data_IF_525651322560
#
_entry.id   IF_525651322560
#
_cell.length_a   1.000
_cell.length_b   1.000
_cell.length_c   1.000
_cell.angle_alpha   90.00
_cell.angle_beta   90.00
_cell.angle_gamma   90.00
#
_symmetry.space_group_name_H-M   'P 1'
#
loop_
_entity.id
_entity.type
_entity.pdbx_description
1 polymer ?
#
# COMPACT_ATOMS: atom_id res chain seq x y z
N UNK A 1 34.92 -31.96 65.19
CA UNK A 1 33.97 -31.27 64.56
C UNK A 1 34.60 -30.84 63.45
N UNK A 2 34.60 -31.59 62.44
CA UNK A 2 34.81 -30.90 60.82
C UNK A 2 33.65 -30.70 60.12
N UNK A 3 34.21 -29.40 59.08
CA UNK A 3 32.66 -28.19 58.97
C UNK A 3 33.63 -28.54 57.49
N UNK A 4 32.64 -29.16 56.27
CA UNK A 4 32.78 -29.16 54.80
C UNK A 4 32.31 -28.38 54.57
N UNK A 5 32.64 -27.23 53.70
CA UNK A 5 31.95 -25.96 52.98
C UNK A 5 31.88 -26.25 51.38
N UNK A 6 30.63 -26.75 50.97
CA UNK A 6 30.36 -27.05 49.42
C UNK A 6 30.36 -26.13 48.94
N UNK A 7 31.39 -25.27 47.53
CA UNK A 7 31.51 -24.37 46.42
C UNK A 7 30.56 -25.05 45.28
N UNK A 8 29.46 -24.88 44.91
CA UNK A 8 28.86 -24.62 44.26
C UNK A 8 29.22 -23.84 43.07
N UNK A 9 29.48 -24.41 41.35
CA UNK A 9 30.27 -23.97 40.66
C UNK A 9 28.94 -24.14 39.50
N UNK A 10 28.43 -22.92 39.51
CA UNK A 10 27.32 -22.24 38.56
C UNK A 10 27.88 -21.68 37.42
N UNK A 11 27.13 -23.09 36.27
CA UNK A 11 28.42 -22.83 34.76
C UNK A 11 26.77 -22.21 33.47
N UNK A 12 27.76 -20.97 34.16
CA UNK A 12 27.01 -19.99 32.69
C UNK A 12 27.06 -20.14 31.16
N UNK A 13 25.71 -20.80 30.49
CA UNK A 13 25.74 -21.22 29.50
C UNK A 13 25.42 -19.85 28.55
N UNK A 14 26.53 -19.04 28.08
CA UNK A 14 26.16 -18.09 27.13
C UNK A 14 26.03 -18.89 26.08
N UNK A 15 24.29 -18.15 25.87
CA UNK A 15 23.52 -18.31 24.39
C UNK A 15 23.81 -17.04 23.74
N UNK A 16 25.09 -17.20 22.70
CA UNK A 16 24.85 -16.14 21.70
C UNK A 16 23.57 -16.11 20.63
N UNK A 17 22.89 -14.91 21.33
CA UNK A 17 21.74 -14.73 20.07
C UNK A 17 22.29 -14.44 18.92
N UNK A 18 22.29 -15.00 17.62
CA UNK A 18 22.91 -14.29 16.52
C UNK A 18 22.14 -13.11 15.90
N UNK A 19 22.20 -12.30 16.24
CA UNK A 19 21.75 -10.98 15.46
C UNK A 19 21.85 -10.68 13.89
N UNK A 20 21.38 -12.05 13.34
CA UNK A 20 20.63 -11.61 11.65
C UNK A 20 19.66 -10.48 11.80
N UNK A 21 20.48 -9.24 11.13
CA UNK A 21 20.12 -7.76 10.71
C UNK A 21 19.55 -8.45 9.59
N UNK A 22 18.32 -8.17 10.10
CA UNK A 22 17.02 -8.31 9.01
C UNK A 22 17.66 -6.94 7.80
N UNK A 23 17.48 -7.35 6.79
CA UNK A 23 17.40 -6.03 5.55
C UNK A 23 16.33 -5.01 6.10
N UNK A 24 16.80 -3.80 6.48
CA UNK A 24 15.54 -2.42 6.15
C UNK A 24 14.91 -2.72 5.10
N UNK A 25 13.63 -2.92 5.11
CA UNK A 25 12.51 -3.12 3.97
C UNK A 25 12.83 -1.25 3.43
N UNK A 26 12.51 -1.01 2.10
CA UNK A 26 12.58 -0.16 1.57
C UNK A 26 11.25 0.29 0.57
N UNK A 27 10.27 0.99 1.75
CA UNK A 27 8.83 1.38 1.08
C UNK A 27 8.64 2.53 0.13
N UNK A 28 8.35 2.45 -0.84
CA UNK A 28 8.21 3.52 -2.28
C UNK A 28 6.52 3.72 -2.06
N UNK A 29 5.64 4.94 -2.26
CA UNK A 29 4.75 5.19 -2.96
C UNK A 29 4.52 6.19 -3.80
N UNK A 30 4.08 6.15 -5.12
CA UNK A 30 4.18 6.90 -6.20
C UNK A 30 3.43 6.81 -7.16
N UNK A 31 2.69 7.80 -7.93
CA UNK A 31 2.17 8.00 -8.97
C UNK A 31 2.92 7.42 -10.26
N UNK A 32 2.48 6.27 -10.61
CA UNK A 32 3.02 5.46 -11.60
C UNK A 32 2.48 5.98 -13.13
N UNK A 33 3.05 6.34 -14.46
CA UNK A 33 2.56 6.00 -15.70
C UNK A 33 3.20 5.55 -16.27
N UNK A 34 1.94 4.23 -17.35
CA UNK A 34 2.34 3.54 -17.88
C UNK A 34 2.65 4.06 -19.43
N UNK A 35 3.63 3.35 -20.13
CA UNK A 35 3.54 3.74 -21.85
C UNK A 35 3.85 2.68 -22.39
N UNK A 36 2.62 2.12 -22.56
CA UNK A 36 1.88 0.99 -23.46
C UNK A 36 3.34 0.81 -24.78
N UNK A 37 3.31 1.37 -25.06
CA UNK A 37 4.47 0.92 -26.32
C UNK A 37 5.62 0.46 -25.87
N UNK A 38 6.39 0.79 -24.94
CA UNK A 38 7.21 0.66 -24.72
C UNK A 38 7.18 -0.67 -23.43
N UNK A 39 6.15 -0.85 -22.73
CA UNK A 39 6.35 -1.39 -21.58
C UNK A 39 6.67 -1.11 -19.91
N UNK A 40 7.40 0.49 -20.10
CA UNK A 40 7.66 0.56 -18.94
C UNK A 40 6.93 1.92 -17.88
N UNK A 41 6.98 2.09 -16.85
CA UNK A 41 6.59 2.98 -16.21
C UNK A 41 7.23 4.13 -15.08
N UNK A 42 6.76 5.35 -15.96
CA UNK A 42 7.86 6.41 -15.46
C UNK A 42 6.79 6.93 -14.01
N UNK A 43 7.82 7.45 -13.22
CA UNK A 43 7.14 7.96 -12.05
C UNK A 43 6.56 9.57 -12.04
N UNK A 44 5.99 9.41 -11.95
CA UNK A 44 4.77 10.96 -12.27
C UNK A 44 5.40 12.28 -11.54
N UNK A 45 6.00 13.29 -11.84
CA UNK A 45 6.04 14.51 -11.27
C UNK A 45 5.10 15.18 -10.34
N UNK A 46 3.96 15.00 -10.82
CA UNK A 46 2.95 15.65 -10.01
C UNK A 46 1.81 14.47 -9.32
N UNK A 47 1.27 14.74 -8.63
CA UNK A 47 0.43 14.27 -7.53
C UNK A 47 -0.88 14.36 -8.15
N UNK A 48 -1.28 14.76 -9.49
CA UNK A 48 -2.72 14.85 -10.23
C UNK A 48 -2.82 13.46 -11.40
N UNK A 49 -3.43 13.13 -11.31
CA UNK A 49 -4.02 11.88 -11.79
C UNK A 49 -5.51 12.53 -12.82
N UNK A 50 -5.13 12.67 -13.90
CA UNK A 50 -6.70 13.03 -14.67
C UNK A 50 -7.09 11.97 -15.35
N UNK A 51 -8.51 11.60 -14.69
CA UNK A 51 -9.33 10.41 -14.92
C UNK A 51 -9.19 10.33 -16.92
N UNK A 52 -9.00 10.86 -17.69
CA UNK A 52 -8.69 10.85 -19.21
C UNK A 52 -7.68 10.35 -19.34
N UNK A 53 -6.66 10.14 -18.30
CA UNK A 53 -5.30 9.11 -18.56
C UNK A 53 -5.28 7.94 -17.81
N UNK A 54 -6.02 7.16 -18.53
CA UNK A 54 -6.39 5.93 -18.14
C UNK A 54 -5.09 4.68 -18.24
N UNK A 55 -3.84 5.27 -18.32
CA UNK A 55 -2.23 4.74 -17.75
C UNK A 55 -1.24 5.22 -16.90
N UNK A 56 -2.58 5.94 -15.69
CA UNK A 56 -1.39 6.56 -14.55
C UNK A 56 -2.93 5.25 -13.59
N UNK A 57 -1.93 5.26 -12.32
CA UNK A 57 -1.86 4.81 -11.35
C UNK A 57 -1.33 5.02 -10.10
N UNK A 58 -1.72 4.70 -8.81
CA UNK A 58 -0.91 5.08 -7.62
C UNK A 58 -0.76 3.87 -7.15
N UNK A 59 0.76 3.52 -6.96
CA UNK A 59 1.41 2.57 -6.92
C UNK A 59 2.32 2.78 -5.45
N UNK A 60 2.27 1.60 -4.94
CA UNK A 60 2.99 1.25 -3.82
C UNK A 60 4.34 0.04 -3.94
N UNK A 61 5.38 -0.62 -3.27
CA UNK A 61 6.20 -0.92 -3.15
C UNK A 61 7.08 -0.94 -2.35
N UNK A 62 6.99 -2.42 -1.68
CA UNK A 62 8.12 -2.38 -0.10
C UNK A 62 8.84 -3.83 -0.71
N UNK A 63 10.48 -3.66 -0.89
CA UNK A 63 11.56 -4.59 -0.94
C UNK A 63 12.11 -4.69 -0.12
N UNK A 64 13.06 -5.15 -0.17
CA UNK A 64 14.14 -6.05 1.08
C UNK A 64 13.70 -6.83 1.68
N UNK A 65 12.08 -7.18 1.80
CA UNK A 65 11.24 -7.98 2.39
C UNK A 65 12.11 -9.74 2.21
N UNK A 66 11.62 -10.29 3.72
CA UNK A 66 12.56 -11.74 3.38
C UNK A 66 11.52 -12.47 2.52
N UNK A 67 12.33 -13.34 1.12
CA UNK A 67 11.82 -13.92 0.10
C UNK A 67 10.70 -14.64 0.96
N UNK A 68 9.76 -15.05 -0.56
CA UNK A 68 8.52 -16.08 -0.05
C UNK A 68 7.95 -15.79 1.41
N UNK A 69 8.07 -14.91 1.68
CA UNK A 69 7.23 -14.83 3.38
C UNK A 69 5.77 -13.80 3.19
N UNK A 70 5.18 -14.89 4.27
CA UNK A 70 3.66 -13.95 4.20
C UNK A 70 3.79 -12.24 5.09
N UNK A 71 3.14 -11.45 4.51
CA UNK A 71 2.98 -10.20 5.50
C UNK A 71 1.74 -10.11 5.40
N UNK A 72 0.84 -8.92 6.73
CA UNK A 72 -0.57 -8.45 6.75
C UNK A 72 -0.55 -7.14 6.45
N UNK A 73 -1.59 -7.08 5.12
CA UNK A 73 -0.89 -5.02 4.42
C UNK A 73 -2.49 -4.68 4.96
N UNK A 74 -2.22 -3.48 5.47
CA UNK A 74 -3.91 -2.66 5.62
C UNK A 74 -3.42 -1.55 4.67
N UNK A 75 -4.55 -1.15 3.62
CA UNK A 75 -4.43 0.28 3.40
C UNK A 75 -5.79 0.88 3.68
N UNK A 76 -5.35 2.18 4.17
CA UNK A 76 -6.64 2.91 4.55
C UNK A 76 -6.89 3.92 2.98
N UNK A 77 -7.53 4.33 2.68
CA UNK A 77 -7.82 5.14 1.03
C UNK A 77 -8.93 6.18 2.55
N UNK A 78 -8.58 7.35 1.87
CA UNK A 78 -9.67 8.46 1.85
C UNK A 78 -9.67 8.95 0.57
N UNK A 79 -11.09 9.33 0.55
CA UNK A 79 -11.94 9.99 -0.48
C UNK A 79 -13.09 10.66 -0.87
N UNK A 80 -13.19 11.52 -1.84
CA UNK A 80 -14.73 12.10 -1.99
C UNK A 80 -15.40 10.58 -1.75
N UNK A 81 -17.03 11.19 -1.51
CA UNK A 81 -18.24 10.46 -1.29
C UNK A 81 -18.30 9.37 -2.13
N UNK A 82 -19.01 8.39 -2.05
CA UNK A 82 -19.22 7.20 -2.52
C UNK A 82 -18.12 6.91 -3.56
N UNK A 83 -16.61 6.61 -2.83
CA UNK A 83 -15.59 5.96 -3.34
C UNK A 83 -15.81 4.62 -3.57
N UNK A 84 -15.48 3.41 -4.51
CA UNK A 84 -15.24 2.18 -4.62
C UNK A 84 -13.87 1.87 -4.55
N UNK A 85 -13.74 0.72 -3.60
CA UNK A 85 -12.14 0.61 -3.84
C UNK A 85 -12.22 -1.26 -3.58
N UNK A 86 -12.14 -2.13 -4.80
CA UNK A 86 -11.73 -3.39 -4.21
C UNK A 86 -10.56 -3.99 -4.98
N UNK A 87 -10.08 -5.23 -4.31
CA UNK A 87 -9.09 -5.98 -4.43
C UNK A 87 -8.87 -7.26 -4.26
N UNK A 88 -8.93 -8.29 -5.24
CA UNK A 88 -9.25 -10.01 -5.73
C UNK A 88 -9.19 -10.60 -4.16
N UNK A 89 -7.59 -10.45 -3.57
CA UNK A 89 -7.39 -11.10 -2.34
C UNK A 89 -7.61 -10.38 -0.82
N UNK A 90 -8.59 -9.57 -1.08
CA UNK A 90 -8.27 -8.54 0.21
C UNK A 90 -10.29 -8.20 0.58
N UNK A 91 -10.18 -7.77 2.09
CA UNK A 91 -11.83 -7.17 2.31
C UNK A 91 -11.69 -5.91 2.75
N UNK A 92 -12.38 -5.28 1.93
CA UNK A 92 -12.86 -4.03 2.02
C UNK A 92 -13.64 -3.89 2.97
N UNK A 93 -13.70 -2.13 3.95
CA UNK A 93 -14.33 -2.20 5.17
C UNK A 93 -14.34 -0.52 4.52
N UNK A 94 -15.86 -0.16 3.97
CA UNK A 94 -15.89 1.41 4.34
C UNK A 94 -16.64 2.41 5.41
N UNK A 95 -16.76 3.11 5.62
CA UNK A 95 -17.81 4.21 6.82
C UNK A 95 -19.14 4.41 5.60
N UNK A 96 -20.27 4.64 6.53
CA UNK A 96 -21.43 4.98 5.72
C UNK A 96 -21.25 5.79 4.88
N UNK A 97 -20.51 6.95 4.62
CA UNK A 97 -20.47 7.85 3.42
C UNK A 97 -19.55 7.53 2.69
N UNK A 98 -18.64 6.34 2.70
CA UNK A 98 -17.67 5.99 1.95
C UNK A 98 -17.01 6.73 1.31
N UNK A 99 -16.48 7.32 2.50
CA UNK A 99 -15.20 8.40 2.35
C UNK A 99 -13.89 7.90 2.63
N UNK A 100 -13.72 6.96 3.69
CA UNK A 100 -13.04 6.13 4.32
C UNK A 100 -12.74 4.51 4.63
N UNK A 101 -11.65 3.70 3.34
CA UNK A 101 -11.75 2.54 3.45
C UNK A 101 -10.99 2.48 3.69
N UNK A 102 -10.94 1.06 4.63
CA UNK A 102 -9.69 0.27 4.88
C UNK A 102 -9.68 -1.24 4.56
N UNK A 103 -8.82 -1.21 3.38
CA UNK A 103 -8.59 -2.95 3.00
C UNK A 103 -7.34 -3.47 3.33
N UNK A 104 -7.73 -4.88 3.86
CA UNK A 104 -7.11 -5.59 4.85
C UNK A 104 -6.91 -6.70 3.86
N UNK A 105 -5.59 -7.09 3.21
CA UNK A 105 -5.09 -8.36 2.83
C UNK A 105 -3.91 -8.90 3.22
N UNK A 106 -3.28 -10.16 2.81
CA UNK A 106 -2.23 -11.40 2.95
C UNK A 106 -1.51 -11.06 1.67
N UNK A 107 -0.43 -11.08 2.03
CA UNK A 107 0.00 -11.28 0.54
C UNK A 107 1.88 -11.48 0.57
N UNK A 108 2.27 -12.35 -0.19
CA UNK A 108 3.26 -13.46 -0.27
C UNK A 108 4.48 -12.75 -0.62
N UNK A 109 5.70 -12.20 -0.35
CA UNK A 109 6.62 -11.49 -0.85
C UNK A 109 7.09 -12.84 -2.20
N UNK A 110 7.87 -12.20 -3.15
CA UNK A 110 8.27 -12.77 -4.34
C UNK A 110 9.24 -13.12 -3.69
N UNK A 111 10.04 -13.78 -4.81
CA UNK A 111 11.66 -14.60 -4.27
C UNK A 111 12.73 -13.37 -4.34
N UNK A 112 11.98 -12.55 -4.63
CA UNK A 112 13.24 -11.02 -4.71
C UNK A 112 13.25 -10.15 -3.41
N UNK A 113 12.27 -11.15 -2.82
CA UNK A 113 11.49 -9.66 -1.46
C UNK A 113 10.65 -8.96 -1.98
N UNK A 114 9.87 -8.57 -2.64
CA UNK A 114 8.89 -8.23 -3.09
C UNK A 114 7.73 -7.97 -2.79
N UNK A 115 6.65 -6.72 -2.25
CA UNK A 115 5.77 -7.00 -2.75
C UNK A 115 5.07 -5.26 -2.98
N UNK A 116 4.38 -5.42 -4.60
CA UNK A 116 4.08 -4.05 -4.85
C UNK A 116 2.04 -4.23 -4.82
N UNK A 117 1.20 -2.92 -4.97
CA UNK A 117 0.12 -2.70 -5.29
C UNK A 117 -0.20 -1.98 -6.42
N UNK A 118 -1.25 -1.87 -6.80
CA UNK A 118 -1.60 -0.25 -7.87
C UNK A 118 -2.62 -0.29 -7.74
N UNK A 119 -3.41 0.89 -7.87
CA UNK A 119 -4.72 1.44 -7.40
C UNK A 119 -4.86 2.38 -9.31
N UNK A 120 -6.23 1.31 -9.93
CA UNK A 120 -6.12 2.17 -11.43
C UNK A 120 -7.52 2.53 -10.93
N UNK A 121 -8.07 4.03 -11.78
CA UNK A 121 -9.22 4.56 -11.46
C UNK A 121 -9.78 4.59 -12.72
N UNK A 122 -11.14 4.67 -12.82
CA UNK A 122 -12.41 4.66 -13.29
C UNK A 122 -12.52 5.75 -14.33
N UNK A 123 -12.71 6.31 -15.24
CA UNK A 123 -13.14 7.47 -15.68
C UNK A 123 -14.44 8.06 -15.24
N UNK A 124 -15.55 7.00 -15.46
CA UNK A 124 -17.01 6.98 -15.15
C UNK A 124 -17.87 6.86 -13.47
N UNK A 125 -16.75 6.19 -12.86
CA UNK A 125 -17.11 5.83 -11.21
C UNK A 125 -16.32 6.43 -10.58
N UNK A 126 -14.79 7.07 -10.53
CA UNK A 126 -14.51 7.49 -9.44
C UNK A 126 -15.01 9.08 -9.57
N UNK A 127 -15.16 9.56 -7.85
CA UNK A 127 -15.28 10.54 -7.77
C UNK A 127 -14.02 11.62 -8.20
N UNK A 128 -14.27 12.81 -8.01
CA UNK A 128 -13.04 13.69 -8.48
C UNK A 128 -13.10 14.80 -7.10
N UNK A 129 -11.97 14.34 -6.91
CA UNK A 129 -11.33 15.40 -5.74
C UNK A 129 -10.37 14.76 -5.34
N UNK A 130 -9.80 14.94 -3.89
CA UNK A 130 -8.59 15.18 -3.23
C UNK A 130 -8.84 13.73 -2.57
N UNK A 131 -7.29 12.72 -2.48
CA UNK A 131 -7.27 11.37 -2.04
C UNK A 131 -6.33 11.08 -1.13
N UNK A 132 -6.32 10.35 -0.52
CA UNK A 132 -5.27 9.87 0.27
C UNK A 132 -4.73 8.53 0.65
N UNK A 133 -3.51 7.76 0.37
CA UNK A 133 -3.57 6.47 0.33
C UNK A 133 -2.42 6.06 1.55
N UNK A 134 -2.47 5.12 2.83
CA UNK A 134 -1.78 5.12 3.42
C UNK A 134 -1.35 3.28 3.24
N UNK A 135 -0.29 2.94 3.93
CA UNK A 135 -0.17 1.82 3.56
C UNK A 135 0.62 1.14 4.94
N UNK A 136 0.35 0.28 5.62
CA UNK A 136 0.70 -0.60 6.48
C UNK A 136 1.07 -1.96 6.05
N UNK A 137 2.10 -2.31 6.44
CA UNK A 137 2.67 -3.42 6.32
C UNK A 137 3.10 -4.16 8.05
N UNK A 138 2.41 -5.48 8.02
CA UNK A 138 2.44 -6.03 9.42
C UNK A 138 2.77 -4.70 10.57
N UNK A 139 4.08 -4.25 11.28
CA UNK A 139 3.55 -3.22 12.67
C UNK A 139 4.01 -2.23 11.85
N UNK A 140 4.62 -1.98 11.24
CA UNK A 140 5.38 -0.83 10.24
C UNK A 140 4.37 0.04 9.35
N UNK A 141 3.81 1.61 9.80
CA UNK A 141 3.17 1.95 8.85
C UNK A 141 4.06 3.58 8.05
N UNK A 142 3.08 3.58 7.06
CA UNK A 142 3.89 4.61 6.33
C UNK A 142 3.55 5.78 5.83
N UNK A 143 4.48 6.71 5.18
CA UNK A 143 3.26 8.47 5.32
C UNK A 143 2.89 7.92 4.43
N UNK A 144 1.61 8.55 4.53
CA UNK A 144 0.58 8.74 3.03
C UNK A 144 0.42 9.42 2.15
N UNK A 145 0.52 8.73 1.09
CA UNK A 145 0.53 9.85 -0.20
C UNK A 145 -1.17 10.58 -0.63
N UNK A 146 -0.94 11.89 -0.70
CA UNK A 146 -1.45 12.91 -1.26
C UNK A 146 -1.95 13.00 -2.28
N UNK A 147 -2.88 12.63 -3.04
CA UNK A 147 -3.09 12.58 -4.73
C UNK A 147 -4.68 13.50 -5.27
N UNK A 148 -4.54 13.75 -6.37
CA UNK A 148 -6.03 15.10 -6.59
C UNK A 148 -6.09 13.47 -7.92
N UNK A 149 -7.61 13.15 -8.18
CA UNK A 149 -8.35 12.90 -9.36
C UNK A 149 -8.97 14.47 -9.82
N UNK A 150 -8.77 14.21 -11.24
CA UNK A 150 -9.63 15.40 -12.11
C UNK A 150 -9.98 15.05 -13.40
N UNK A 151 -10.19 15.82 -14.07
CA UNK A 151 -10.95 15.80 -15.31
C UNK A 151 -10.51 16.93 -16.21
N UNK A 152 -9.01 16.86 -17.03
CA UNK A 152 -8.94 17.47 -18.00
C UNK A 152 -9.71 17.13 -19.23
N UNK A 153 -10.41 18.09 -19.44
CA UNK A 153 -11.25 18.22 -20.74
C UNK A 153 -9.99 18.19 -22.01
N UNK A 154 -9.90 17.82 -22.63
CA UNK A 154 -9.52 17.51 -23.94
C UNK A 154 -10.44 17.40 -25.03
N UNK A 155 -11.55 17.02 -24.87
CA UNK A 155 -12.29 16.87 -26.16
C UNK A 155 -13.92 16.41 -25.36
N UNK A 156 -14.27 17.47 -24.31
CA UNK A 156 -15.82 17.71 -24.06
C UNK A 156 -16.26 16.56 -23.20
N UNK A 157 -15.91 15.09 -23.13
CA UNK A 157 -16.02 14.20 -22.08
C UNK A 157 -15.38 13.82 -20.66
N UNK A 158 -16.06 14.86 -19.88
CA UNK A 158 -16.14 14.15 -18.41
C UNK A 158 -17.82 14.58 -17.93
N UNK A 159 -18.58 13.98 -18.50
CA UNK A 159 -20.08 13.76 -18.49
C UNK A 159 -20.41 13.04 -16.78
N UNK A 160 -20.23 14.03 -15.75
CA UNK A 160 -21.20 13.72 -14.97
C UNK A 160 -22.45 14.18 -15.45
N UNK A 161 -23.42 13.27 -15.93
CA UNK A 161 -24.79 13.65 -16.21
C UNK A 161 -25.61 12.58 -14.93
N UNK A 162 -25.09 13.96 -13.62
CA UNK A 162 -26.47 13.72 -12.46
C UNK A 162 -27.94 13.64 -13.40
N UNK A 163 -28.45 12.58 -13.20
CA UNK A 163 -29.82 12.00 -13.52
C UNK A 163 -29.61 10.01 -12.54
N UNK A 164 -30.11 10.38 -11.68
CA UNK A 164 -30.49 9.59 -10.05
C UNK A 164 -31.71 10.60 -10.16
N UNK A 165 -32.69 10.27 -11.59
CA UNK A 165 -34.36 10.36 -11.03
C UNK A 165 -34.72 9.02 -10.55
N UNK A 166 -35.92 8.86 -9.73
CA UNK A 166 -35.94 8.13 -8.53
C UNK A 166 -36.55 6.60 -9.66
#
# INVERSE_FOLDING_TARGET
>A
MKKFSLISLVSCIFLFASNTSLATSNFKISILQYNPNSGSAIESKSNEISLSQKNKQVCWFNTGLKPNSIYHIKQTIISPNDGFFSMPAGITLSNEEKTRHAIVSTNKASAEGVINTCWAFATDTDPIGDYSLQVKVNQDEYPALKFKLNCRRRNGNCSWLGAYSP
#
